data_IF_662391948875
#
_entry.id   IF_662391948875
#
_cell.length_a   1.000
_cell.length_b   1.000
_cell.length_c   1.000
_cell.angle_alpha   90.00
_cell.angle_beta   90.00
_cell.angle_gamma   90.00
#
_symmetry.space_group_name_H-M   'P 1'
#
loop_
_entity.id
_entity.type
_entity.pdbx_description
1 polymer ?
#
# COMPACT_ATOMS: atom_id res chain seq x y z
N UNK A 1 -14.56 -6.20 -6.36
CA UNK A 1 -13.50 -5.53 -6.68
C UNK A 1 -12.09 -5.80 -6.71
N UNK A 2 -11.99 -5.43 -8.33
CA UNK A 2 -10.75 -5.86 -8.96
C UNK A 2 -9.74 -4.92 -8.18
N UNK A 3 -8.39 -4.99 -7.72
CA UNK A 3 -7.58 -4.00 -7.64
C UNK A 3 -6.72 -3.56 -8.88
N UNK A 4 -7.33 -2.58 -9.34
CA UNK A 4 -6.53 -1.96 -10.44
C UNK A 4 -5.57 -1.08 -9.99
N UNK A 5 -4.20 -1.40 -10.44
CA UNK A 5 -2.67 -1.12 -9.71
C UNK A 5 -2.11 -0.75 -11.50
N UNK A 6 -2.33 1.12 -11.47
CA UNK A 6 -2.51 2.15 -11.89
C UNK A 6 -0.40 1.98 -12.45
N UNK A 7 -0.18 2.03 -13.40
CA UNK A 7 1.47 2.45 -14.40
C UNK A 7 1.87 3.92 -13.99
N UNK A 8 2.31 4.53 -13.22
CA UNK A 8 2.99 5.92 -13.05
C UNK A 8 3.67 6.64 -13.72
N UNK A 9 3.76 5.57 -15.50
CA UNK A 9 4.19 6.37 -16.70
C UNK A 9 3.08 5.79 -18.09
N UNK A 10 3.40 6.33 -18.96
CA UNK A 10 2.16 6.25 -20.14
C UNK A 10 2.56 5.30 -21.02
N UNK A 11 4.30 5.13 -20.87
CA UNK A 11 5.11 4.60 -21.16
C UNK A 11 6.65 3.66 -20.46
N UNK A 12 6.14 3.10 -19.54
CA UNK A 12 7.06 2.52 -19.29
C UNK A 12 8.19 1.74 -19.57
N UNK A 13 9.12 2.28 -18.94
CA UNK A 13 10.56 1.54 -19.52
C UNK A 13 10.68 -0.37 -18.97
N UNK A 14 9.98 -0.33 -18.15
CA UNK A 14 9.83 -1.73 -17.47
C UNK A 14 8.31 -2.06 -16.81
N UNK A 15 7.54 -3.04 -17.21
CA UNK A 15 6.47 -3.73 -16.93
C UNK A 15 6.26 -4.34 -15.43
N UNK A 16 5.35 -4.72 -15.00
CA UNK A 16 5.25 -5.72 -13.86
C UNK A 16 4.31 -6.28 -13.94
N UNK A 17 4.24 -7.53 -13.82
CA UNK A 17 3.09 -8.25 -14.09
C UNK A 17 2.64 -8.42 -12.32
N UNK A 18 1.38 -8.59 -12.20
CA UNK A 18 0.70 -9.09 -10.81
C UNK A 18 1.14 -10.36 -10.26
N UNK A 19 2.26 -10.50 -9.07
CA UNK A 19 2.18 -11.93 -9.13
C UNK A 19 1.23 -12.15 -7.55
N UNK A 20 2.03 -13.88 -7.30
CA UNK A 20 0.30 -14.43 -6.33
C UNK A 20 1.20 -13.78 -5.28
N UNK A 21 2.25 -13.29 -4.57
CA UNK A 21 2.39 -12.65 -3.38
C UNK A 21 1.48 -11.34 -3.39
N UNK A 22 1.37 -10.57 -4.22
CA UNK A 22 0.52 -9.50 -4.41
C UNK A 22 -0.97 -9.75 -4.41
N UNK A 23 -1.04 -10.39 -4.84
CA UNK A 23 -2.93 -10.92 -4.94
C UNK A 23 -3.16 -11.33 -3.53
N UNK A 24 -2.73 -12.14 -2.76
CA UNK A 24 -2.29 -12.24 -1.27
C UNK A 24 -2.44 -11.26 -0.51
N UNK A 25 -1.75 -10.00 -0.47
CA UNK A 25 -1.17 -9.00 -0.09
C UNK A 25 -2.64 -8.10 -0.31
N UNK A 26 -2.73 -7.62 -1.61
CA UNK A 26 -4.02 -7.15 -1.58
C UNK A 26 -5.55 -7.51 -1.41
N UNK A 27 -5.37 -9.06 -1.58
CA UNK A 27 -6.93 -9.90 -0.96
C UNK A 27 -6.55 -9.09 0.97
N UNK A 28 -5.49 -9.74 1.62
CA UNK A 28 -5.75 -9.55 3.20
C UNK A 28 -5.74 -7.75 3.17
N UNK A 29 -5.10 -6.85 2.68
CA UNK A 29 -6.09 -5.32 2.51
C UNK A 29 -6.92 -5.29 2.19
N UNK A 30 -7.91 -5.65 1.32
CA UNK A 30 -9.20 -5.43 1.48
C UNK A 30 -9.98 -5.78 2.50
N UNK A 31 -10.03 -7.24 2.99
CA UNK A 31 -10.41 -7.83 4.40
C UNK A 31 -10.37 -6.83 5.41
N UNK A 32 -9.17 -6.35 5.48
CA UNK A 32 -8.99 -5.09 6.92
C UNK A 32 -9.38 -3.90 6.78
N UNK A 33 -9.54 -3.56 5.57
CA UNK A 33 -10.22 -2.64 5.11
C UNK A 33 -11.96 -2.11 5.36
N UNK A 34 -12.39 -3.44 4.38
CA UNK A 34 -13.87 -4.12 4.98
C UNK A 34 -14.23 -4.03 6.05
N UNK A 35 -13.65 -4.80 7.37
CA UNK A 35 -13.21 -4.85 8.58
C UNK A 35 -13.45 -3.40 9.31
N UNK A 36 -11.92 -3.04 9.23
CA UNK A 36 -11.84 -1.71 9.41
C UNK A 36 -13.14 -0.03 9.58
N UNK A 37 -14.41 -0.27 8.09
CA UNK A 37 -14.79 0.57 8.38
C UNK A 37 -14.34 1.65 7.13
N UNK A 38 -13.36 1.75 7.09
CA UNK A 38 -12.90 2.88 6.06
C UNK A 38 -13.75 2.81 4.59
N UNK A 39 -14.46 4.07 4.55
CA UNK A 39 -15.10 4.51 3.37
C UNK A 39 -14.86 5.11 2.13
N UNK A 40 -12.75 5.51 2.31
CA UNK A 40 -12.52 6.27 1.01
C UNK A 40 -11.59 5.45 0.05
N UNK A 41 -11.59 5.82 -1.17
CA UNK A 41 -10.52 5.27 -2.37
C UNK A 41 -9.59 4.96 -1.91
N UNK A 42 -8.72 3.90 -2.02
CA UNK A 42 -7.37 3.37 -2.14
C UNK A 42 -7.29 3.02 -3.49
N UNK A 43 -6.30 4.24 -3.71
CA UNK A 43 -5.39 4.15 -5.06
C UNK A 43 -3.85 3.97 -5.23
N UNK A 44 -3.70 2.84 -6.22
CA UNK A 44 -2.56 2.18 -5.73
C UNK A 44 -1.55 2.34 -7.38
N UNK A 45 0.05 2.73 -7.55
CA UNK A 45 0.60 3.28 -8.42
C UNK A 45 2.30 2.63 -8.43
N UNK A 46 2.57 1.80 -9.42
CA UNK A 46 3.28 0.99 -9.38
C UNK A 46 4.48 1.93 -9.94
N UNK A 47 5.75 2.09 -9.71
CA UNK A 47 6.92 2.82 -9.98
C UNK A 47 7.43 1.75 -10.69
N UNK A 48 8.52 2.46 -12.02
CA UNK A 48 9.81 1.66 -12.50
C UNK A 48 10.33 0.98 -11.93
N UNK A 49 10.35 0.72 -10.85
CA UNK A 49 11.68 -0.17 -9.74
C UNK A 49 10.69 -1.18 -9.33
N UNK A 50 9.10 -0.97 -9.69
CA UNK A 50 8.66 -2.31 -9.03
C UNK A 50 7.56 -2.03 -7.94
N UNK A 51 8.03 -1.09 -7.29
CA UNK A 51 7.33 -0.24 -5.80
C UNK A 51 5.99 -0.14 -6.02
N UNK A 52 5.02 -0.51 -5.25
CA UNK A 52 3.69 0.14 -5.15
C UNK A 52 3.54 1.34 -4.08
N UNK A 53 3.16 2.74 -4.80
CA UNK A 53 2.57 3.53 -4.04
C UNK A 53 1.29 3.31 -3.33
N UNK A 54 0.71 3.52 -2.00
CA UNK A 54 -0.56 3.51 -2.24
C UNK A 54 -1.44 4.49 -0.74
N UNK A 55 -2.43 5.03 -1.78
CA UNK A 55 -3.06 6.54 -1.30
C UNK A 55 -4.14 6.20 -0.65
N UNK A 56 -4.61 6.56 0.14
CA UNK A 56 -6.45 6.51 0.68
C UNK A 56 -6.53 8.16 0.30
N UNK A 57 -7.70 8.52 0.29
CA UNK A 57 -8.24 10.07 0.08
C UNK A 57 -7.08 11.11 -0.72
N UNK A 58 -6.52 10.28 -1.48
CA UNK A 58 -5.29 11.17 -2.06
C UNK A 58 -4.24 11.62 -0.74
N UNK A 59 -4.08 10.73 0.02
CA UNK A 59 -3.20 10.70 1.00
C UNK A 59 -1.89 9.60 0.98
N UNK A 60 -0.98 9.92 1.06
CA UNK A 60 0.13 9.07 0.84
C UNK A 60 0.02 8.25 2.39
N UNK A 61 -0.07 6.66 2.11
CA UNK A 61 -0.46 6.09 3.64
C UNK A 61 1.32 5.19 3.81
N UNK A 62 1.88 4.64 2.48
CA UNK A 62 3.02 4.21 2.73
C UNK A 62 2.97 3.31 1.03
N UNK A 63 4.41 2.57 1.56
CA UNK A 63 4.43 2.08 -0.22
C UNK A 63 4.94 0.37 -0.05
N UNK A 64 4.89 -0.16 -0.99
CA UNK A 64 5.32 -1.50 -0.55
C UNK A 64 5.74 -2.23 -2.35
N UNK A 65 6.79 -2.91 -1.80
CA UNK A 65 7.37 -3.74 -2.83
C UNK A 65 7.74 -5.28 -2.81
N UNK A 66 6.79 -6.00 -3.17
CA UNK A 66 6.68 -7.57 -2.96
C UNK A 66 7.86 -7.53 -4.74
N UNK A 67 8.34 -7.55 -5.18
CA UNK A 67 8.68 -7.61 -6.69
C UNK A 67 10.07 -7.28 -6.10
N UNK A 68 10.84 -8.41 -6.76
CA UNK A 68 12.35 -8.08 -6.73
C UNK A 68 13.38 -8.85 -5.73
N UNK A 69 14.32 -8.25 -5.91
CA UNK A 69 15.84 -8.96 -5.02
C UNK A 69 15.55 -8.15 -3.33
N UNK A 70 15.08 -7.41 -3.47
CA UNK A 70 14.67 -6.51 -1.69
C UNK A 70 13.07 -6.24 -1.77
N UNK A 71 12.65 -6.83 -1.33
CA UNK A 71 10.74 -6.67 -0.55
C UNK A 71 11.05 -5.88 0.45
N UNK A 72 10.17 -4.95 0.70
CA UNK A 72 9.85 -3.92 2.07
C UNK A 72 8.64 -3.72 1.62
N UNK A 73 8.15 -3.09 2.89
CA UNK A 73 6.75 -1.83 3.21
C UNK A 73 7.35 -1.03 3.77
N UNK A 74 6.83 0.29 3.50
CA UNK A 74 7.19 1.05 4.32
C UNK A 74 5.63 1.70 5.20
N UNK A 75 6.23 2.13 6.37
CA UNK A 75 4.14 1.93 7.36
C UNK A 75 4.88 4.33 7.45
N UNK A 76 3.97 4.48 7.37
CA UNK A 76 4.11 6.24 7.81
C UNK A 76 3.43 6.02 9.65
N UNK A 77 4.68 6.37 10.37
CA UNK A 77 4.29 6.56 11.77
C UNK A 77 3.90 7.67 12.42
N UNK A 78 3.62 8.88 11.77
CA UNK A 78 3.25 10.34 12.21
C UNK A 78 3.50 10.91 10.70
N UNK A 79 3.18 12.10 10.85
CA UNK A 79 2.94 13.20 9.47
C UNK A 79 4.33 13.11 8.19
N UNK A 80 5.05 13.01 9.40
CA UNK A 80 6.18 13.76 9.17
C UNK A 80 7.94 12.54 9.23
N UNK A 81 7.39 11.10 9.81
CA UNK A 81 8.01 9.75 10.06
C UNK A 81 7.62 8.97 9.44
N UNK A 82 8.41 8.06 8.88
CA UNK A 82 7.92 6.29 8.12
C UNK A 82 9.42 5.71 8.39
N UNK A 83 9.05 4.44 8.52
CA UNK A 83 10.05 3.85 8.54
C UNK A 83 9.84 2.72 7.61
N UNK A 84 10.39 1.96 7.28
CA UNK A 84 10.73 0.60 6.00
C UNK A 84 10.39 -0.66 7.03
N UNK A 85 9.37 -1.88 7.14
CA UNK A 85 9.54 -2.92 7.19
C UNK A 85 10.20 -4.17 6.44
N UNK A 86 11.39 -4.56 6.69
CA UNK A 86 12.03 -5.76 5.94
C UNK A 86 11.41 -7.36 6.48
N UNK A 87 11.20 -8.11 5.50
CA UNK A 87 10.51 -9.60 5.97
C UNK A 87 10.07 -10.32 5.03
N UNK A 88 9.07 -11.36 4.67
CA UNK A 88 8.50 -12.26 4.47
C UNK A 88 6.93 -11.13 4.30
N UNK A 89 6.16 -11.68 3.03
CA UNK A 89 4.90 -11.57 3.14
C UNK A 89 4.08 -11.56 4.41
N UNK A 90 3.61 -12.29 5.29
CA UNK A 90 2.94 -12.17 6.72
C UNK A 90 3.21 -11.17 7.19
N UNK A 91 4.67 -10.52 7.33
CA UNK A 91 5.17 -9.09 7.92
C UNK A 91 4.49 -8.47 7.17
N UNK A 92 4.46 -7.82 5.98
CA UNK A 92 3.76 -6.89 5.06
C UNK A 92 2.47 -7.26 5.47
N UNK A 93 1.77 -8.30 5.20
CA UNK A 93 0.13 -8.51 5.77
C UNK A 93 0.02 -7.62 7.20
N UNK A 94 0.88 -8.38 8.44
CA UNK A 94 0.72 -7.63 9.76
C UNK A 94 0.95 -5.60 9.96
N UNK A 95 1.65 -5.04 8.56
CA UNK A 95 1.98 -4.18 8.72
C UNK A 95 0.67 -2.99 8.08
N UNK A 96 -0.08 -3.88 7.10
CA UNK A 96 -1.51 -3.19 6.68
C UNK A 96 -2.14 -2.63 8.08
N UNK A 97 -2.57 -3.41 9.41
CA UNK A 97 -3.41 -2.81 10.34
C UNK A 97 -2.15 -1.70 10.38
N UNK A 98 -1.23 -1.24 10.74
CA UNK A 98 -0.51 -0.09 10.91
C UNK A 98 -0.56 1.20 9.86
N UNK A 99 -1.15 0.70 8.79
CA UNK A 99 -1.81 1.62 7.95
C UNK A 99 -2.76 2.39 8.30
N UNK A 100 -3.92 0.82 8.27
CA UNK A 100 -5.30 1.43 9.24
C UNK A 100 -5.32 2.61 10.47
N UNK A 101 -4.25 1.70 10.99
CA UNK A 101 -4.03 3.34 12.60
C UNK A 101 -3.69 4.43 12.18
N UNK A 102 -2.81 4.21 11.43
CA UNK A 102 -2.37 5.76 11.03
C UNK A 102 -3.70 6.52 10.00
N UNK A 103 -3.91 6.12 9.30
CA UNK A 103 -5.43 6.42 8.74
C UNK A 103 -6.51 7.27 9.59
N UNK A 104 -7.10 6.04 10.47
CA UNK A 104 -8.14 6.46 11.58
C UNK A 104 -7.36 8.19 12.45
N UNK A 105 -6.26 7.39 12.61
CA UNK A 105 -5.04 8.57 13.65
C UNK A 105 -5.18 9.97 13.16
N UNK A 106 -4.96 10.54 11.79
CA UNK A 106 -3.90 11.44 11.27
C UNK A 106 -5.10 11.93 10.01
N UNK A 107 -5.38 10.72 8.93
CA UNK A 107 -6.16 11.23 8.03
C UNK A 107 -7.73 11.71 7.95
N UNK A 108 -8.36 10.74 8.66
CA UNK A 108 -9.73 11.05 8.87
C UNK A 108 -9.98 12.10 9.84
N UNK A 109 -8.79 12.67 10.23
CA UNK A 109 -9.31 13.88 11.35
C UNK A 109 -9.13 15.28 10.59
N UNK A 110 -7.98 14.96 9.30
CA UNK A 110 -7.94 16.07 8.14
C UNK A 110 -9.11 15.88 7.15
N UNK A 111 -9.48 14.92 7.10
CA UNK A 111 -11.11 14.88 5.84
C UNK A 111 -12.70 15.44 6.62
N UNK A 112 -12.16 15.92 7.76
CA UNK A 112 -13.33 16.40 8.36
C UNK A 112 -13.85 17.86 8.25
#
# INVERSE_FOLDING_TARGET
MEFKIAQNSTNPRKTYEVIEDEIMFFNALKMKIEESGLKAVFKFTRLSDGTINVDYASYPIGKIKLQGRTKWMMIMKNLYDSQNIKGELHDYIEGINKWIQYIKKYILVELK
#
